data_IF_465911342501
#
_entry.id   IF_465911342501
#
_cell.length_a   1.000
_cell.length_b   1.000
_cell.length_c   1.000
_cell.angle_alpha   90.00
_cell.angle_beta   90.00
_cell.angle_gamma   90.00
#
_symmetry.space_group_name_H-M   'P 1'
#
loop_
_entity.id
_entity.type
_entity.pdbx_description
1 polymer ?
#
# COMPACT_ATOMS: atom_id res chain seq x y z
N UNK A 1 -17.70 15.62 7.48
CA UNK A 1 -16.51 15.45 6.61
C UNK A 1 -15.93 16.29 7.70
N UNK A 2 -14.69 16.09 8.00
CA UNK A 2 -13.58 17.10 8.62
C UNK A 2 -12.57 17.51 7.48
N UNK A 3 -13.22 19.01 7.51
CA UNK A 3 -12.05 19.51 5.84
C UNK A 3 -11.28 20.68 6.34
N UNK A 4 -11.27 20.72 7.35
CA UNK A 4 -10.62 21.93 8.60
C UNK A 4 -8.52 22.02 7.97
N UNK A 5 -8.49 20.58 7.37
CA UNK A 5 -7.11 20.74 7.03
C UNK A 5 -6.20 21.32 5.63
N UNK A 6 -7.42 22.17 5.00
CA UNK A 6 -7.23 22.41 3.92
C UNK A 6 -6.78 23.88 4.04
N UNK A 7 -5.95 24.60 3.08
CA UNK A 7 -5.67 26.14 3.21
C UNK A 7 -7.44 26.97 4.06
N UNK A 8 -7.04 28.07 4.67
CA UNK A 8 -8.26 29.00 5.04
C UNK A 8 -8.92 29.63 3.76
N UNK A 9 -7.92 29.62 2.40
CA UNK A 9 -8.75 30.33 1.44
C UNK A 9 -9.25 29.45 0.46
N UNK A 10 -9.42 28.29 0.74
CA UNK A 10 -9.72 26.99 -0.21
C UNK A 10 -11.40 26.97 0.35
N UNK A 11 -12.21 27.11 -0.90
CA UNK A 11 -13.79 26.97 -0.79
C UNK A 11 -14.11 25.87 0.26
N UNK A 12 -13.69 24.69 0.19
CA UNK A 12 -13.67 23.75 0.59
C UNK A 12 -13.44 23.98 2.38
N UNK A 13 -12.66 24.92 2.50
CA UNK A 13 -12.32 24.48 3.89
C UNK A 13 -13.52 25.34 4.95
N UNK A 14 -13.43 24.01 5.88
CA UNK A 14 -14.62 24.36 6.64
C UNK A 14 -13.83 23.66 8.14
N UNK A 15 -14.40 24.59 9.48
CA UNK A 15 -13.98 24.35 10.58
C UNK A 15 -14.83 23.34 11.26
N UNK A 16 -16.26 23.50 10.97
CA UNK A 16 -17.18 22.62 11.59
C UNK A 16 -17.14 21.30 12.23
N UNK A 17 -16.43 20.45 11.54
CA UNK A 17 -16.37 18.75 12.21
C UNK A 17 -14.87 18.97 12.77
N UNK A 18 -14.30 19.86 12.89
CA UNK A 18 -12.43 19.53 12.90
C UNK A 18 -12.62 18.81 14.26
N UNK A 19 -12.11 17.65 14.55
CA UNK A 19 -11.73 16.41 15.78
C UNK A 19 -13.24 16.53 16.45
N UNK A 20 -13.93 16.11 15.59
CA UNK A 20 -15.24 15.56 15.78
C UNK A 20 -15.30 13.81 15.88
N UNK A 21 -15.37 13.42 16.71
CA UNK A 21 -15.53 12.07 17.09
C UNK A 21 -16.17 11.26 16.10
N UNK A 22 -15.98 10.34 15.22
CA UNK A 22 -16.63 9.39 14.28
C UNK A 22 -17.13 10.44 12.80
N UNK A 23 -16.11 11.62 12.79
CA UNK A 23 -16.08 12.12 11.41
C UNK A 23 -14.85 11.69 10.64
N UNK A 24 -14.96 11.87 9.20
CA UNK A 24 -14.20 11.45 8.59
C UNK A 24 -13.66 12.96 7.70
N UNK A 25 -12.19 12.45 8.08
CA UNK A 25 -11.19 13.43 8.17
C UNK A 25 -10.63 13.34 6.26
N UNK A 26 -10.31 14.70 5.52
CA UNK A 26 -9.83 14.23 4.43
C UNK A 26 -7.86 14.16 4.46
N UNK A 27 -7.67 13.00 4.73
CA UNK A 27 -6.73 12.69 4.39
C UNK A 27 -5.39 13.20 3.83
N UNK A 28 -6.28 14.00 2.50
CA UNK A 28 -5.24 14.24 0.65
C UNK A 28 -5.88 15.30 0.82
N UNK A 29 -4.89 16.58 1.51
CA UNK A 29 -4.95 18.07 0.99
C UNK A 29 -4.90 18.55 -0.54
N UNK A 30 -4.00 17.76 -0.68
CA UNK A 30 -3.50 17.98 -2.60
C UNK A 30 -4.00 17.07 -3.04
N UNK A 31 -4.14 17.52 -4.44
CA UNK A 31 -5.40 16.24 -5.33
C UNK A 31 -3.81 15.39 -5.63
N UNK A 32 -4.18 14.07 -5.88
CA UNK A 32 -3.69 13.24 -6.28
C UNK A 32 -3.66 13.15 -7.52
N UNK A 33 -2.18 12.75 -8.34
CA UNK A 33 -1.98 12.67 -9.81
C UNK A 33 -1.97 11.07 -9.94
N UNK A 34 -1.64 9.99 -9.47
CA UNK A 34 -1.66 8.80 -9.66
C UNK A 34 -2.04 8.09 -8.58
N UNK A 35 -2.56 6.37 -9.03
CA UNK A 35 -2.64 5.73 -7.97
C UNK A 35 -2.22 4.25 -8.31
N UNK A 36 -0.93 3.67 -7.63
CA UNK A 36 -0.63 2.16 -8.24
C UNK A 36 -0.99 1.38 -7.31
N UNK A 37 -2.05 0.54 -7.26
CA UNK A 37 -1.91 -0.52 -6.63
C UNK A 37 -1.59 -1.65 -6.99
N UNK A 38 -0.70 -2.07 -5.80
CA UNK A 38 -0.36 -3.87 -6.24
C UNK A 38 -1.12 -4.91 -5.59
N UNK A 39 -1.49 -4.53 -4.51
CA UNK A 39 -2.51 -5.43 -3.53
C UNK A 39 -2.61 -4.41 -1.65
N UNK A 40 -3.39 -5.33 -1.66
CA UNK A 40 -3.73 -4.51 -0.05
C UNK A 40 -2.79 -3.97 0.96
N UNK A 41 -3.00 -3.34 0.72
CA UNK A 41 -1.76 -2.38 2.03
C UNK A 41 -0.31 -2.32 1.24
N UNK A 42 0.05 -2.69 -0.07
CA UNK A 42 0.82 -2.35 -0.81
C UNK A 42 0.43 -1.28 -2.24
N UNK A 43 0.98 -0.06 -2.04
CA UNK A 43 0.08 0.86 -3.01
C UNK A 43 0.99 2.17 -3.11
N UNK A 44 0.98 2.59 -4.06
CA UNK A 44 1.53 3.64 -4.18
C UNK A 44 0.46 5.55 -4.47
N UNK A 45 0.57 6.29 -3.83
CA UNK A 45 0.09 7.47 -3.98
C UNK A 45 1.20 7.94 -4.44
N UNK A 46 0.45 9.19 -5.21
CA UNK A 46 1.52 10.40 -6.50
C UNK A 46 0.95 11.78 -6.28
N UNK A 47 1.49 12.40 -5.59
CA UNK A 47 0.96 13.72 -5.46
C UNK A 47 1.40 14.61 -6.31
N UNK A 48 1.20 15.94 -6.28
CA UNK A 48 1.98 17.20 -6.76
C UNK A 48 3.48 17.45 -6.25
N UNK A 49 3.59 17.10 -5.15
CA UNK A 49 5.08 17.26 -4.34
C UNK A 49 5.55 16.15 -4.01
N UNK A 50 5.14 15.48 -4.59
CA UNK A 50 5.56 14.12 -3.80
C UNK A 50 5.15 12.25 -3.74
N UNK A 51 5.00 11.23 -3.07
CA UNK A 51 4.71 10.63 -2.87
C UNK A 51 4.35 9.77 -1.89
N UNK A 52 2.96 8.86 -1.61
CA UNK A 52 3.39 7.95 0.03
C UNK A 52 2.93 6.71 -0.51
N UNK A 53 4.10 6.00 -0.16
CA UNK A 53 4.76 4.62 -0.56
C UNK A 53 4.36 3.89 0.42
N UNK A 54 3.43 2.73 0.49
CA UNK A 54 2.90 1.93 1.46
C UNK A 54 3.41 0.04 1.22
N UNK A 55 3.73 -0.42 1.97
CA UNK A 55 4.31 -2.03 1.14
C UNK A 55 4.66 -2.49 2.87
N UNK A 56 3.68 -3.22 3.46
CA UNK A 56 3.25 -3.82 4.61
C UNK A 56 4.28 -4.94 4.94
N UNK A 57 5.01 -4.98 5.79
CA UNK A 57 5.75 -6.02 6.18
C UNK A 57 7.25 -6.16 5.82
N UNK A 58 7.67 -4.92 5.27
CA UNK A 58 9.12 -4.17 4.51
C UNK A 58 9.25 -3.00 5.40
N UNK A 59 10.42 -3.02 5.69
CA UNK A 59 11.07 -2.20 6.76
C UNK A 59 11.10 -0.87 5.95
N UNK A 60 10.64 0.65 6.72
CA UNK A 60 10.50 1.76 6.32
C UNK A 60 11.37 2.04 5.48
N UNK A 61 13.18 1.68 6.38
CA UNK A 61 14.50 2.18 5.26
C UNK A 61 14.54 1.71 3.81
N UNK A 62 14.01 0.63 3.60
CA UNK A 62 13.84 0.16 2.52
C UNK A 62 12.62 0.56 1.77
N UNK A 63 11.68 0.81 1.88
CA UNK A 63 10.40 1.39 1.18
C UNK A 63 10.91 3.14 1.25
N UNK A 64 11.80 3.59 2.01
CA UNK A 64 11.94 5.07 0.89
C UNK A 64 12.85 4.73 0.53
N UNK A 65 13.30 3.81 -0.13
CA UNK A 65 13.92 3.68 -1.65
C UNK A 65 13.18 3.34 -2.85
N UNK A 66 12.14 2.69 -2.65
CA UNK A 66 11.12 2.64 -3.83
C UNK A 66 10.72 4.15 -4.72
N UNK A 67 10.83 3.86 -5.80
CA UNK A 67 10.02 5.34 -6.46
C UNK A 67 8.72 4.83 -7.40
N UNK A 68 8.17 5.60 -7.65
CA UNK A 68 6.44 4.95 -8.18
C UNK A 68 6.69 4.62 -9.57
N UNK A 69 7.77 4.69 -10.09
CA UNK A 69 8.26 3.55 -11.57
C UNK A 69 8.27 2.33 -11.07
N UNK A 70 9.22 2.25 -9.86
CA UNK A 70 9.48 0.38 -9.49
C UNK A 70 8.44 0.17 -9.01
N UNK A 71 7.02 0.55 -8.60
CA UNK A 71 5.82 0.55 -8.33
C UNK A 71 5.34 -0.30 -9.76
N UNK A 72 5.44 0.98 -10.79
CA UNK A 72 4.83 0.75 -12.19
C UNK A 72 5.30 -0.45 -12.93
N UNK A 73 6.27 -0.23 -12.78
CA UNK A 73 7.36 -1.73 -13.62
C UNK A 73 7.26 -2.73 -12.67
N UNK A 74 7.13 -3.41 -11.24
CA UNK A 74 6.48 -4.17 -10.61
C UNK A 74 5.00 -4.48 -11.43
N UNK A 75 4.14 -4.04 -11.50
CA UNK A 75 3.04 -4.20 -12.02
C UNK A 75 2.29 -4.42 -13.34
N UNK A 76 3.12 -3.70 -14.30
CA UNK A 76 3.43 -4.07 -15.46
C UNK A 76 3.84 -5.11 -16.08
N UNK A 77 5.52 -5.16 -15.45
CA UNK A 77 6.09 -6.73 -15.72
C UNK A 77 5.96 -8.09 -14.78
N UNK A 78 4.81 -8.09 -14.05
CA UNK A 78 4.36 -9.20 -13.23
C UNK A 78 5.64 -9.46 -12.21
N UNK A 79 6.37 -8.50 -11.63
CA UNK A 79 7.35 -8.57 -11.11
C UNK A 79 7.55 -9.24 -9.68
N UNK A 80 8.38 -9.83 -9.22
CA UNK A 80 8.97 -10.15 -7.35
C UNK A 80 10.14 -9.52 -7.03
N UNK A 81 9.96 -8.48 -6.37
CA UNK A 81 11.35 -7.85 -6.13
C UNK A 81 11.39 -8.10 -4.57
N UNK A 82 12.69 -8.80 -4.25
CA UNK A 82 13.00 -9.02 -3.27
C UNK A 82 14.61 -8.23 -2.37
N UNK A 83 14.33 -7.83 -0.94
CA UNK A 83 15.32 -7.15 -0.65
C UNK A 83 15.73 -8.02 0.59
N UNK A 84 16.93 -7.66 1.01
CA UNK A 84 17.43 -8.22 2.37
C UNK A 84 16.85 -7.26 3.24
N UNK A 85 16.61 -7.60 4.47
CA UNK A 85 16.17 -6.85 5.90
C UNK A 85 17.14 -7.71 6.95
N UNK A 86 17.29 -6.92 7.62
CA UNK A 86 17.97 -7.46 9.43
C UNK A 86 16.62 -7.45 10.38
N UNK A 87 16.42 -8.81 10.99
CA UNK A 87 15.41 -7.98 11.74
C UNK A 87 15.39 -9.12 13.35
N UNK A 88 15.25 -8.58 14.38
CA UNK A 88 15.50 -8.90 15.72
C UNK A 88 14.51 -9.54 15.90
N UNK A 89 14.62 -11.08 16.52
CA UNK A 89 12.95 -11.83 16.21
C UNK A 89 13.38 -13.02 17.86
N UNK A 90 12.42 -13.00 17.98
CA UNK A 90 12.74 -14.41 19.61
C UNK A 90 12.08 -16.12 19.24
N UNK A 91 13.21 -17.09 19.49
CA UNK A 91 12.48 -18.22 19.22
C UNK A 91 13.42 -18.92 20.36
N UNK A 92 11.97 -19.70 20.94
CA UNK A 92 12.38 -20.51 21.99
C UNK A 92 12.74 -19.44 23.42
N UNK A 93 12.41 -18.67 23.41
CA UNK A 93 12.32 -17.82 24.14
C UNK A 93 14.14 -17.25 24.37
N UNK A 94 14.55 -17.06 22.92
CA UNK A 94 16.04 -16.62 22.78
C UNK A 94 15.92 -15.68 21.88
N UNK A 95 16.77 -14.60 22.13
CA UNK A 95 16.82 -13.30 21.01
C UNK A 95 17.90 -13.86 20.32
N UNK A 96 17.51 -13.68 18.97
CA UNK A 96 18.71 -13.62 17.54
C UNK A 96 18.17 -12.96 16.33
N UNK A 97 19.12 -12.43 15.88
CA UNK A 97 19.60 -11.23 14.49
C UNK A 97 19.16 -12.25 13.16
N UNK A 98 18.16 -11.98 12.37
CA UNK A 98 17.96 -13.12 11.55
C UNK A 98 18.14 -12.08 10.29
N UNK A 99 18.55 -12.29 9.53
CA UNK A 99 18.40 -11.52 8.29
C UNK A 99 17.98 -12.09 7.12
N UNK A 100 16.47 -11.79 6.33
CA UNK A 100 15.77 -11.93 5.76
C UNK A 100 15.83 -11.62 4.46
N UNK A 101 15.29 -12.95 3.48
CA UNK A 101 15.69 -11.74 1.90
C UNK A 101 14.10 -12.28 1.77
N UNK A 102 13.24 -10.85 1.97
CA UNK A 102 11.90 -10.75 1.79
C UNK A 102 11.49 -10.01 0.52
N UNK A 103 10.25 -10.92 -0.11
CA UNK A 103 9.60 -10.13 -1.00
C UNK A 103 9.32 -8.82 -0.57
N UNK A 104 9.65 -7.61 -1.21
CA UNK A 104 8.95 -6.37 -1.19
C UNK A 104 8.45 -5.96 -1.89
N UNK A 105 8.19 -5.95 -3.02
CA UNK A 105 7.24 -5.50 -3.96
C UNK A 105 6.78 -7.05 -5.04
N UNK A 106 5.36 -6.94 -5.09
CA UNK A 106 4.47 -8.10 -5.52
C UNK A 106 3.40 -7.80 -6.50
N UNK A 107 2.91 -7.93 -7.40
CA UNK A 107 1.57 -7.69 -7.68
C UNK A 107 0.99 -8.67 -7.19
N UNK A 108 1.41 -9.76 -6.90
CA UNK A 108 0.50 -11.35 -6.70
C UNK A 108 0.08 -10.84 -5.14
N UNK A 109 -1.84 -10.94 -4.84
CA UNK A 109 -2.20 -11.47 -4.18
C UNK A 109 -2.94 -12.97 -3.51
N UNK A 110 -2.40 -13.37 -2.65
CA UNK A 110 -2.62 -14.56 -2.12
C UNK A 110 -3.91 -15.00 -2.14
N UNK A 111 -5.12 -13.88 -1.35
CA UNK A 111 -6.46 -13.47 -1.02
C UNK A 111 -7.37 -14.03 -2.51
N UNK A 112 -6.88 -13.39 -3.95
CA UNK A 112 -8.00 -13.58 -4.73
C UNK A 112 -6.91 -14.12 -5.98
N UNK A 113 -7.83 -14.95 -6.65
CA UNK A 113 -7.49 -14.95 -8.25
C UNK A 113 -7.60 -14.33 -8.88
N UNK A 114 -6.76 -13.74 -9.69
CA UNK A 114 -6.81 -12.76 -10.82
C UNK A 114 -7.28 -13.87 -12.11
N UNK A 115 -8.37 -13.21 -12.68
CA UNK A 115 -9.23 -13.91 -14.05
C UNK A 115 -7.81 -13.66 -15.21
N UNK A 116 -8.71 -14.14 -16.35
CA UNK A 116 -7.60 -14.09 -17.79
C UNK A 116 -7.63 -12.82 -17.92
N UNK A 117 -9.02 -11.55 -17.84
CA UNK A 117 -9.10 -10.39 -17.96
C UNK A 117 -7.92 -9.74 -17.27
N UNK A 118 -7.02 -10.32 -16.24
CA UNK A 118 -5.94 -9.31 -15.55
C UNK A 118 -6.73 -7.96 -14.49
N UNK A 119 -7.86 -8.31 -14.49
CA UNK A 119 -8.71 -6.84 -13.73
C UNK A 119 -9.81 -7.69 -12.62
N UNK A 120 -10.47 -8.83 -13.14
CA UNK A 120 -11.36 -9.42 -11.99
C UNK A 120 -10.85 -10.45 -11.27
N UNK A 121 -11.16 -10.45 -10.22
CA UNK A 121 -10.65 -10.78 -8.99
C UNK A 121 -11.68 -11.90 -8.07
N UNK A 122 -11.45 -12.97 -8.37
CA UNK A 122 -12.72 -14.15 -7.37
C UNK A 122 -11.79 -14.36 -5.83
N UNK A 123 -12.51 -13.96 -4.69
CA UNK A 123 -11.51 -15.02 -3.88
C UNK A 123 -11.62 -15.97 -3.89
N UNK A 124 -9.93 -16.59 -2.75
CA UNK A 124 -10.22 -17.89 -2.48
C UNK A 124 -11.32 -18.73 -1.83
N UNK A 125 -11.63 -19.90 -2.92
CA UNK A 125 -13.04 -20.56 -1.96
C UNK A 125 -14.47 -20.10 -2.78
N UNK A 126 -14.35 -19.29 -3.80
CA UNK A 126 -15.06 -18.74 -4.73
C UNK A 126 -15.51 -20.21 -5.61
N UNK A 127 -17.44 -19.97 -5.66
CA UNK A 127 -18.07 -21.09 -6.00
C UNK A 127 -17.31 -21.60 -7.43
N UNK A 128 -17.19 -20.48 -8.38
CA UNK A 128 -16.77 -21.09 -9.90
C UNK A 128 -15.28 -20.85 -9.69
N UNK A 129 -14.38 -20.97 -8.75
CA UNK A 129 -12.80 -21.47 -8.49
C UNK A 129 -13.24 -23.00 -8.20
N UNK A 130 -14.29 -23.62 -8.40
CA UNK A 130 -14.46 -24.94 -8.21
C UNK A 130 -13.27 -26.47 -7.81
N UNK A 131 -13.00 -26.67 -6.92
CA UNK A 131 -12.39 -28.16 -6.45
C UNK A 131 -11.59 -28.58 -7.68
N UNK A 132 -10.48 -28.55 -7.59
CA UNK A 132 -9.66 -30.03 -7.87
C UNK A 132 -8.83 -30.50 -6.79
#
# INVERSE_FOLDING_TARGET
MDLSNFPSDHELFSSQNKGVLGALKCETTSPIKEFIALKCKMYCLVYCDGAKKTAKGVKKEQVKRFTADLYKSVLNNQLFLRHQQQNITTKHHKIETVKQNKISLTPFYDKNFIQDDGISCLPHGHFYLAKH
#
